data_IF_320465790510
#
_entry.id   IF_320465790510
#
_cell.length_a   1.000
_cell.length_b   1.000
_cell.length_c   1.000
_cell.angle_alpha   90.00
_cell.angle_beta   90.00
_cell.angle_gamma   90.00
#
_symmetry.space_group_name_H-M   'P 1'
#
loop_
_entity.id
_entity.type
_entity.pdbx_description
1 polymer ?
#
# COMPACT_ATOMS: atom_id res chain seq x y z
N UNK A 1 -12.24 17.94 -2.87
CA UNK A 1 -11.05 17.54 -2.95
C UNK A 1 -10.34 17.40 -4.23
N UNK A 2 -8.94 18.25 -4.13
CA UNK A 2 -7.93 18.38 -5.15
C UNK A 2 -6.86 17.07 -5.53
N UNK A 3 -7.76 16.09 -5.52
CA UNK A 3 -6.84 15.04 -6.21
C UNK A 3 -6.08 14.92 -7.70
N UNK A 4 -5.20 14.99 -7.74
CA UNK A 4 -3.87 14.62 -9.46
C UNK A 4 -4.28 13.35 -9.38
N UNK A 5 -5.12 12.50 -10.47
CA UNK A 5 -4.88 11.34 -10.45
C UNK A 5 -4.46 10.84 -11.70
N UNK A 6 -3.42 9.97 -11.43
CA UNK A 6 -2.75 10.05 -13.17
C UNK A 6 -2.97 8.43 -13.40
N UNK A 7 -3.02 8.05 -15.14
CA UNK A 7 -3.72 6.85 -15.51
C UNK A 7 -2.44 6.14 -16.60
N UNK A 8 -2.58 5.06 -16.73
CA UNK A 8 -1.82 4.54 -17.91
C UNK A 8 -0.19 4.79 -17.76
N UNK A 9 0.13 4.72 -16.29
CA UNK A 9 1.27 4.99 -15.78
C UNK A 9 2.19 3.18 -15.82
N UNK A 10 3.21 3.10 -15.76
CA UNK A 10 4.16 1.64 -15.50
C UNK A 10 4.25 1.84 -13.87
N UNK A 11 3.62 1.28 -13.21
CA UNK A 11 3.39 1.28 -11.33
C UNK A 11 5.00 0.74 -10.89
N UNK A 12 5.81 -0.41 -11.46
CA UNK A 12 7.01 -0.07 -10.79
C UNK A 12 8.17 0.30 -10.98
N UNK A 13 7.67 0.68 -12.06
CA UNK A 13 8.96 2.56 -13.09
C UNK A 13 8.59 3.26 -12.13
N UNK A 14 8.03 3.88 -11.86
CA UNK A 14 7.27 4.74 -11.12
C UNK A 14 7.47 4.49 -10.10
N UNK A 15 7.43 3.45 -8.94
CA UNK A 15 7.93 3.45 -7.60
C UNK A 15 9.50 3.47 -7.65
N UNK A 16 9.72 2.86 -8.21
CA UNK A 16 11.68 2.78 -8.42
C UNK A 16 12.48 4.00 -8.37
N UNK A 17 11.22 5.48 -9.68
CA UNK A 17 11.97 6.84 -9.43
C UNK A 17 11.61 6.91 -7.93
N UNK A 18 10.17 7.13 -7.58
CA UNK A 18 9.83 7.38 -6.23
C UNK A 18 10.67 7.05 -4.52
N UNK A 19 11.50 5.41 -4.84
CA UNK A 19 12.32 5.09 -4.08
C UNK A 19 13.29 5.97 -4.40
N UNK A 20 14.03 6.28 -5.27
CA UNK A 20 15.28 7.38 -5.35
C UNK A 20 14.73 8.65 -4.91
N UNK A 21 13.85 9.02 -4.83
CA UNK A 21 13.38 10.46 -4.33
C UNK A 21 13.10 10.46 -2.82
N UNK A 22 13.52 9.29 -2.39
CA UNK A 22 13.52 9.49 -1.00
C UNK A 22 11.64 8.74 -0.25
N UNK A 23 11.17 8.29 -0.87
CA UNK A 23 9.66 8.06 -0.70
C UNK A 23 9.76 6.70 -0.09
N UNK A 24 9.02 6.66 1.21
CA UNK A 24 9.14 5.13 1.42
C UNK A 24 7.81 4.37 0.89
N UNK A 25 7.73 3.01 0.27
CA UNK A 25 7.35 2.59 -0.54
C UNK A 25 6.54 1.05 0.38
N UNK A 26 5.13 0.87 0.97
CA UNK A 26 4.33 -0.37 1.10
C UNK A 26 3.42 -0.46 0.76
N UNK A 27 2.75 -1.72 0.56
CA UNK A 27 2.06 -2.80 -0.07
C UNK A 27 1.19 -3.21 0.99
N UNK A 28 -0.40 -3.32 0.75
CA UNK A 28 -1.14 -3.86 1.55
C UNK A 28 -1.54 -4.94 1.16
N UNK A 29 -1.15 -6.10 2.42
CA UNK A 29 -1.08 -7.20 2.01
C UNK A 29 -1.53 -8.22 3.53
N UNK A 30 -1.99 -9.52 3.26
CA UNK A 30 -2.40 -9.80 5.39
C UNK A 30 -1.28 -10.45 5.54
N UNK A 31 -0.09 -10.25 4.94
CA UNK A 31 0.96 -11.08 6.08
C UNK A 31 2.04 -9.35 5.69
N UNK A 32 2.19 -8.79 6.97
CA UNK A 32 2.91 -7.19 7.17
C UNK A 32 3.10 -6.58 8.83
N UNK A 33 3.47 -6.06 8.60
CA UNK A 33 3.17 -5.06 9.87
C UNK A 33 1.80 -3.99 10.17
N UNK A 34 1.43 -4.31 11.27
CA UNK A 34 0.22 -3.50 11.55
C UNK A 34 0.25 -2.46 10.72
N UNK A 35 -0.65 -1.99 9.87
CA UNK A 35 -0.42 -0.97 9.41
C UNK A 35 -0.84 0.27 10.62
N UNK A 36 -1.27 0.47 11.75
CA UNK A 36 -1.50 1.38 13.08
C UNK A 36 0.10 1.73 14.04
N UNK A 37 1.09 0.64 13.34
CA UNK A 37 2.55 0.72 14.35
C UNK A 37 3.26 1.62 13.41
N UNK A 38 2.91 2.25 12.22
CA UNK A 38 3.76 2.68 10.89
C UNK A 38 3.50 3.75 11.13
N UNK A 39 4.85 4.58 11.41
CA UNK A 39 4.73 5.63 11.36
C UNK A 39 5.33 6.41 9.79
N UNK A 40 4.18 7.02 9.42
CA UNK A 40 3.66 7.36 8.02
C UNK A 40 4.52 9.36 7.81
N UNK A 41 5.55 10.12 8.89
CA UNK A 41 5.74 11.13 8.86
C UNK A 41 6.48 11.61 7.57
N UNK A 42 7.33 10.55 6.94
CA UNK A 42 8.57 10.42 5.61
C UNK A 42 7.27 10.32 4.90
N UNK A 43 8.18 11.13 3.52
CA UNK A 43 7.27 10.85 2.27
C UNK A 43 6.91 9.09 1.82
N UNK A 44 5.44 9.07 2.04
CA UNK A 44 5.13 7.53 1.86
C UNK A 44 4.24 7.58 0.65
N UNK A 45 4.27 6.09 0.12
CA UNK A 45 3.31 5.59 -1.41
C UNK A 45 2.85 4.34 -0.73
N UNK A 46 1.97 4.02 -0.53
CA UNK A 46 0.52 2.92 -0.29
C UNK A 46 0.13 2.49 -1.20
N UNK A 47 0.28 1.10 -1.85
CA UNK A 47 0.12 0.44 -3.12
C UNK A 47 -0.60 -0.52 -2.69
N UNK A 48 -1.69 -0.85 -3.21
CA UNK A 48 -2.99 -2.20 -2.96
C UNK A 48 -3.03 -2.76 -4.20
N UNK A 49 -3.20 -3.86 -4.25
CA UNK A 49 -3.16 -4.67 -5.62
C UNK A 49 -4.41 -5.48 -5.57
N UNK A 50 -4.88 -6.28 -6.26
CA UNK A 50 -5.82 -6.66 -7.49
C UNK A 50 -6.50 -8.25 -5.82
N UNK A 51 -7.50 -8.01 -4.88
CA UNK A 51 -7.70 -8.96 -4.28
C UNK A 51 -7.58 -10.38 -4.43
N UNK A 52 -8.05 -11.15 -5.55
CA UNK A 52 -7.41 -11.89 -6.10
C UNK A 52 -6.17 -13.07 -6.70
N UNK A 53 -5.15 -11.72 -7.16
CA UNK A 53 -3.99 -12.28 -7.35
C UNK A 53 -2.97 -11.64 -6.31
N UNK A 54 -3.56 -11.38 -5.29
CA UNK A 54 -2.34 -10.38 -4.29
C UNK A 54 -1.55 -9.65 -5.12
N UNK A 55 -0.16 -8.79 -4.34
CA UNK A 55 0.77 -8.24 -5.04
C UNK A 55 1.99 -8.91 -6.03
N UNK A 56 2.19 -8.80 -6.81
CA UNK A 56 2.99 -9.58 -7.89
C UNK A 56 4.85 -9.36 -7.41
N UNK A 57 5.26 -10.63 -7.37
CA UNK A 57 6.57 -10.48 -7.30
C UNK A 57 7.89 -9.05 -6.94
N UNK A 58 7.68 -8.62 -8.64
CA UNK A 58 8.07 -7.30 -8.83
C UNK A 58 7.48 -5.89 -7.78
N UNK A 59 6.17 -5.93 -7.39
CA UNK A 59 5.94 -5.15 -6.23
C UNK A 59 6.20 -5.59 -5.11
N UNK A 60 6.63 -6.77 -4.55
CA UNK A 60 7.23 -7.05 -3.12
C UNK A 60 8.56 -6.62 -3.19
N UNK A 61 9.24 -6.63 -4.39
CA UNK A 61 10.60 -6.33 -4.54
C UNK A 61 11.18 -4.76 -5.09
N UNK A 62 10.09 -4.26 -5.22
CA UNK A 62 10.39 -2.54 -5.56
C UNK A 62 10.03 -1.96 -3.91
N UNK A 63 9.02 -2.38 -3.27
CA UNK A 63 8.10 -2.24 -2.02
C UNK A 63 9.38 -2.21 -0.62
N UNK A 64 8.94 -1.36 0.47
CA UNK A 64 10.06 -1.33 1.61
C UNK A 64 9.65 -2.40 2.27
N UNK A 65 8.46 -2.57 2.78
CA UNK A 65 7.69 -2.64 3.81
C UNK A 65 5.86 -3.51 3.69
N UNK A 66 5.36 -4.17 3.50
CA UNK A 66 4.29 -5.07 3.62
C UNK A 66 3.45 -4.09 4.76
N UNK A 67 2.51 -4.10 4.96
CA UNK A 67 1.40 -3.48 5.72
C UNK A 67 0.06 -4.59 5.81
N UNK A 68 -0.30 -4.24 7.33
CA UNK A 68 -1.66 -4.96 7.48
C UNK A 68 -3.00 -4.83 7.89
N UNK A 69 -3.99 -4.88 7.79
CA UNK A 69 -4.93 -4.45 8.73
C UNK A 69 -5.46 -5.91 9.65
N UNK A 70 -4.94 -5.98 10.87
CA UNK A 70 -4.91 -7.04 12.19
C UNK A 70 -6.81 -7.27 11.27
N UNK A 71 -6.55 -8.98 11.16
CA UNK A 71 -8.49 -9.36 10.79
C UNK A 71 -8.67 -9.88 12.44
N UNK A 72 -10.34 -9.23 12.61
CA UNK A 72 -10.77 -9.96 13.43
C UNK A 72 -11.60 -10.70 13.00
N UNK A 73 -12.11 -12.07 14.04
CA UNK A 73 -12.66 -13.10 13.41
C UNK A 73 -12.09 -14.03 11.95
N UNK A 74 -12.76 -14.77 11.36
CA UNK A 74 -12.98 -15.76 10.36
C UNK A 74 -13.00 -14.71 9.03
N UNK A 75 -12.38 -13.80 8.06
CA UNK A 75 -12.69 -13.03 7.27
C UNK A 75 -10.90 -13.47 6.85
N UNK A 76 -11.69 -13.35 5.07
CA UNK A 76 -10.60 -13.74 3.96
C UNK A 76 -9.79 -12.20 3.55
N UNK A 77 -10.37 -11.60 3.25
CA UNK A 77 -9.80 -10.22 3.11
C UNK A 77 -10.97 -8.98 3.13
N UNK A 78 -10.59 -7.78 3.35
CA UNK A 78 -11.29 -6.80 2.64
C UNK A 78 -11.33 -6.28 1.56
N UNK A 79 -12.59 -5.56 1.07
CA UNK A 79 -12.44 -5.43 -0.28
C UNK A 79 -10.51 -3.74 -0.35
N UNK A 80 -10.58 -3.30 -1.28
CA UNK A 80 -9.63 -3.10 -1.69
C UNK A 80 -10.34 -1.47 -1.73
N UNK A 81 -11.19 -0.93 -1.31
CA UNK A 81 -11.94 -0.01 -1.18
C UNK A 81 -11.84 0.73 0.36
N UNK A 82 -12.43 -0.50 0.95
CA UNK A 82 -12.38 -0.63 2.93
C UNK A 82 -11.31 -0.67 3.01
N UNK A 83 -10.08 -1.24 2.77
CA UNK A 83 -8.73 -1.77 3.13
C UNK A 83 -8.07 -0.32 2.99
N UNK A 84 -8.19 0.80 1.84
CA UNK A 84 -7.89 1.97 1.57
C UNK A 84 -8.65 2.89 2.30
N UNK A 85 -10.00 2.79 2.65
CA UNK A 85 -10.30 3.42 3.47
C UNK A 85 -9.93 3.94 4.82
N UNK A 86 -9.34 2.65 5.37
CA UNK A 86 -9.04 1.97 6.95
C UNK A 86 -7.54 2.94 7.01
N UNK A 87 -6.89 2.43 6.11
CA UNK A 87 -5.45 2.97 6.29
C UNK A 87 -4.81 4.38 5.86
N UNK A 88 -6.06 5.00 4.60
CA UNK A 88 -5.47 6.45 4.38
C UNK A 88 -6.23 7.16 5.14
N UNK A 89 -7.72 6.92 6.67
CA UNK A 89 -8.05 7.44 7.63
C UNK A 89 -7.11 7.61 9.09
N UNK A 90 -6.04 7.02 8.69
CA UNK A 90 -5.05 7.01 9.82
C UNK A 90 -3.72 8.07 9.21
N UNK A 91 -4.03 8.37 8.47
CA UNK A 91 -2.55 9.50 7.44
C UNK A 91 -3.48 10.80 7.67
N UNK A 92 -4.90 11.03 7.97
CA UNK A 92 -5.47 12.00 8.24
C UNK A 92 -5.47 12.88 9.69
#
# INVERSE_FOLDING_TARGET
>A
FNLKIYENINLIEKLAELKKANYKIYFADMNGTNYNEINYKQKSVITFCNEAFGPTQELRDVCDEAITIPKKGNIDSLNVSAAAAVILSKLL
#
